data_IF_567972846655
#
_entry.id   IF_567972846655
#
_cell.length_a   1.000
_cell.length_b   1.000
_cell.length_c   1.000
_cell.angle_alpha   90.00
_cell.angle_beta   90.00
_cell.angle_gamma   90.00
#
_symmetry.space_group_name_H-M   'P 1'
#
loop_
_entity.id
_entity.type
_entity.pdbx_description
1 polymer ?
#
# COMPACT_ATOMS: atom_id res chain seq x y z
N UNK A 1 -7.62 32.28 -2.99
CA UNK A 1 -6.62 31.31 -4.02
C UNK A 1 -7.68 29.59 -3.02
N UNK A 2 -7.97 29.07 -1.99
CA UNK A 2 -7.80 28.11 -1.08
C UNK A 2 -9.19 27.86 -1.94
N UNK A 3 -10.48 28.26 -2.12
CA UNK A 3 -11.64 27.73 -2.21
C UNK A 3 -11.99 27.17 -3.87
N UNK A 4 -10.92 27.58 -4.52
CA UNK A 4 -11.01 26.67 -5.88
C UNK A 4 -10.09 25.56 -5.91
N UNK A 5 -9.27 25.06 -4.85
CA UNK A 5 -8.18 24.06 -4.55
C UNK A 5 -8.92 23.08 -4.01
N UNK A 6 -10.04 23.37 -2.73
CA UNK A 6 -9.99 22.70 -2.21
C UNK A 6 -12.00 22.23 -2.91
N UNK A 7 -12.34 22.74 -3.78
CA UNK A 7 -13.13 22.34 -5.22
C UNK A 7 -12.67 21.35 -5.85
N UNK A 8 -11.76 22.06 -6.71
CA UNK A 8 -11.22 21.20 -7.58
C UNK A 8 -10.95 19.50 -6.82
N UNK A 9 -10.19 19.80 -5.93
CA UNK A 9 -9.90 18.24 -5.08
C UNK A 9 -11.11 17.44 -4.62
N UNK A 10 -12.31 18.17 -4.38
CA UNK A 10 -13.35 17.47 -4.01
C UNK A 10 -13.85 16.61 -5.30
N UNK A 11 -14.47 17.37 -6.58
CA UNK A 11 -14.65 17.36 -7.76
C UNK A 11 -14.03 15.84 -8.01
N UNK A 12 -12.59 16.28 -8.41
CA UNK A 12 -11.55 14.97 -9.03
C UNK A 12 -11.68 14.19 -8.31
N UNK A 13 -11.76 14.41 -6.60
CA UNK A 13 -12.07 12.96 -5.89
C UNK A 13 -13.31 12.02 -6.25
N UNK A 14 -14.20 12.86 -6.04
CA UNK A 14 -15.62 12.52 -7.04
C UNK A 14 -15.73 11.73 -7.99
N UNK A 15 -14.95 12.40 -9.15
CA UNK A 15 -14.94 11.73 -10.23
C UNK A 15 -14.06 10.11 -10.52
N UNK A 16 -12.95 10.58 -10.16
CA UNK A 16 -12.01 9.59 -9.82
C UNK A 16 -12.40 8.05 -9.04
N UNK A 17 -12.72 8.36 -8.00
CA UNK A 17 -13.69 7.33 -7.05
C UNK A 17 -14.56 6.58 -7.85
N UNK A 18 -15.72 6.83 -8.74
CA UNK A 18 -16.95 6.72 -9.65
C UNK A 18 -16.07 6.23 -10.63
N UNK A 19 -15.02 6.19 -11.39
CA UNK A 19 -14.15 5.73 -12.08
C UNK A 19 -13.25 4.18 -11.76
N UNK A 20 -12.62 4.14 -9.75
CA UNK A 20 -12.10 3.35 -9.41
C UNK A 20 -13.36 2.26 -9.30
N UNK A 21 -14.53 2.28 -9.30
CA UNK A 21 -16.02 1.25 -8.82
C UNK A 21 -16.23 0.53 -10.28
N UNK A 22 -15.49 0.87 -11.32
CA UNK A 22 -15.30 0.14 -12.50
C UNK A 22 -13.88 0.17 -13.16
N UNK A 23 -12.85 -1.14 -13.17
CA UNK A 23 -11.82 -1.10 -13.31
C UNK A 23 -12.18 -1.75 -14.65
N UNK A 24 -10.77 -1.68 -15.76
CA UNK A 24 -9.14 -0.53 -15.61
C UNK A 24 -10.33 0.86 -15.60
N UNK A 25 -9.32 1.56 -14.58
CA UNK A 25 -9.47 3.22 -14.79
C UNK A 25 -8.48 3.91 -15.73
N UNK A 26 -9.05 4.21 -16.56
CA UNK A 26 -8.73 5.48 -17.77
C UNK A 26 -8.15 6.78 -17.09
N UNK A 27 -7.32 7.01 -16.18
CA UNK A 27 -6.87 8.41 -15.32
C UNK A 27 -6.46 9.03 -16.45
N UNK A 28 -5.50 8.86 -17.56
CA UNK A 28 -4.94 9.71 -18.12
C UNK A 28 -5.20 10.85 -18.95
N UNK A 29 -6.34 10.59 -19.70
CA UNK A 29 -7.28 11.79 -19.86
C UNK A 29 -7.86 13.08 -18.51
N UNK A 30 -7.89 12.51 -17.87
CA UNK A 30 -7.95 13.54 -16.51
C UNK A 30 -6.94 14.24 -16.02
N UNK A 31 -5.99 13.45 -16.28
CA UNK A 31 -4.54 14.30 -15.48
C UNK A 31 -4.10 15.37 -16.44
N UNK A 32 -4.18 14.70 -17.87
CA UNK A 32 -3.61 15.70 -19.42
C UNK A 32 -4.81 16.83 -19.02
N UNK A 33 -5.69 16.80 -18.83
CA UNK A 33 -7.01 17.58 -18.63
C UNK A 33 -6.75 18.83 -17.82
N UNK A 34 -6.41 18.25 -16.56
CA UNK A 34 -6.47 19.10 -15.38
C UNK A 34 -5.48 20.76 -15.14
N UNK A 35 -6.56 21.15 -14.92
CA UNK A 35 -6.02 23.03 -14.81
C UNK A 35 -4.92 23.23 -13.95
N UNK A 36 -5.23 21.64 -12.25
CA UNK A 36 -4.36 22.17 -11.46
C UNK A 36 -4.25 20.91 -11.12
N UNK A 37 -2.26 20.50 -11.24
CA UNK A 37 -1.91 19.27 -11.24
C UNK A 37 -1.66 18.67 -9.79
N UNK A 38 -1.65 19.64 -8.68
CA UNK A 38 -1.57 19.17 -7.53
C UNK A 38 -2.80 18.99 -7.08
N UNK A 39 -3.69 19.25 -7.64
CA UNK A 39 -5.10 18.97 -7.10
C UNK A 39 -5.27 17.64 -7.68
N UNK A 40 -5.24 17.56 -8.67
CA UNK A 40 -5.22 15.90 -9.07
C UNK A 40 -4.88 14.87 -8.78
N UNK A 41 -2.93 15.09 -8.64
CA UNK A 41 -2.37 14.21 -7.60
C UNK A 41 -2.95 14.05 -6.45
N UNK A 42 -3.20 14.40 -5.69
CA UNK A 42 -4.13 14.83 -4.22
C UNK A 42 -5.30 13.70 -4.50
N UNK A 43 -5.66 13.90 -5.46
CA UNK A 43 -7.42 13.40 -5.27
C UNK A 43 -7.01 12.22 -5.79
N UNK A 44 -6.29 11.47 -7.18
CA UNK A 44 -5.88 10.48 -7.45
C UNK A 44 -5.19 9.36 -5.95
N UNK A 45 -4.31 10.14 -5.47
CA UNK A 45 -4.23 9.39 -4.27
C UNK A 45 -4.67 8.56 -3.84
N UNK A 46 -5.76 9.81 -3.06
CA UNK A 46 -6.93 9.65 -1.78
C UNK A 46 -7.87 8.91 -2.13
N UNK A 47 -8.81 9.07 -3.95
CA UNK A 47 -9.21 8.14 -4.35
C UNK A 47 -8.73 6.71 -4.68
N UNK A 48 -7.81 6.57 -4.78
CA UNK A 48 -6.95 5.16 -5.12
C UNK A 48 -7.13 4.41 -4.29
N UNK A 49 -6.27 5.28 -2.74
CA UNK A 49 -6.65 4.47 -1.91
C UNK A 49 -7.72 4.32 -0.62
N UNK A 50 -8.89 5.08 -0.97
CA UNK A 50 -10.20 4.99 -0.37
C UNK A 50 -10.99 3.71 -1.10
N UNK A 51 -10.13 3.70 -2.57
CA UNK A 51 -11.36 2.70 -3.41
C UNK A 51 -10.96 1.17 -3.00
N UNK A 52 -9.33 1.17 -3.20
CA UNK A 52 -8.54 -0.34 -2.41
C UNK A 52 -9.19 -0.55 -0.88
N UNK A 53 -9.26 0.03 0.03
CA UNK A 53 -10.01 -0.12 0.88
C UNK A 53 -11.39 -0.19 1.35
N UNK A 54 -12.04 0.40 0.69
CA UNK A 54 -13.24 -0.38 0.26
C UNK A 54 -13.89 -1.49 -0.88
N UNK A 55 -12.64 -2.01 -1.29
CA UNK A 55 -12.97 -3.56 -2.08
C UNK A 55 -11.71 -3.99 -2.23
N UNK A 56 -10.69 -4.71 -1.15
CA UNK A 56 -9.39 -4.99 -1.16
C UNK A 56 -9.55 -6.13 -2.37
N UNK A 57 -10.81 -6.81 -2.63
CA UNK A 57 -10.21 -7.67 -3.85
C UNK A 57 -9.93 -7.07 -4.78
N UNK A 58 -10.06 -5.99 -5.27
CA UNK A 58 -10.21 -5.24 -6.39
C UNK A 58 -9.16 -4.99 -6.82
N UNK A 59 -7.99 -4.92 -5.66
CA UNK A 59 -6.53 -4.14 -5.95
C UNK A 59 -6.07 -4.60 -7.12
N UNK A 60 -5.84 -5.76 -7.50
CA UNK A 60 -4.53 -6.30 -8.93
C UNK A 60 -5.55 -5.28 -10.04
N UNK A 61 -6.88 -5.47 -10.17
CA UNK A 61 -7.75 -5.05 -11.21
C UNK A 61 -7.45 -3.62 -10.97
N UNK A 62 -7.43 -2.97 -10.12
CA UNK A 62 -7.04 -1.63 -10.36
C UNK A 62 -5.39 -0.85 -10.79
N UNK A 63 -4.22 -1.44 -9.83
CA UNK A 63 -3.32 -1.12 -9.49
C UNK A 63 -3.06 -1.45 -10.78
N UNK A 64 -2.87 -2.87 -11.33
CA UNK A 64 -1.87 -2.81 -12.68
C UNK A 64 -2.21 -2.30 -14.48
N UNK A 65 -3.83 -1.90 -14.40
CA UNK A 65 -4.30 -0.72 -15.64
C UNK A 65 -3.61 0.66 -15.41
N UNK A 66 -3.35 1.24 -13.76
CA UNK A 66 -3.24 2.48 -13.53
C UNK A 66 -1.84 2.54 -14.00
N UNK A 67 -0.74 1.37 -13.69
CA UNK A 67 0.25 1.76 -13.75
C UNK A 67 0.85 1.83 -15.70
N UNK A 68 0.04 1.29 -15.96
CA UNK A 68 -0.15 0.80 -18.14
C UNK A 68 -0.32 2.90 -18.17
N UNK A 69 -1.46 2.96 -17.43
CA UNK A 69 -1.73 4.11 -17.73
C UNK A 69 -1.05 5.40 -17.26
N UNK A 70 -0.81 5.79 -16.13
CA UNK A 70 0.04 6.56 -15.75
C UNK A 70 1.40 6.53 -16.55
N UNK A 71 1.97 5.50 -17.44
CA UNK A 71 3.06 5.40 -18.28
C UNK A 71 2.51 6.13 -19.60
N UNK A 72 1.66 6.82 -19.98
CA UNK A 72 1.06 7.59 -20.92
C UNK A 72 1.39 8.98 -20.67
N UNK A 73 1.21 9.35 -19.11
CA UNK A 73 1.89 11.17 -18.56
C UNK A 73 2.84 11.08 -18.58
N UNK A 74 4.32 10.59 -18.84
CA UNK A 74 5.54 10.74 -18.87
C UNK A 74 5.72 12.65 -18.96
N UNK A 75 5.07 12.75 -20.27
CA UNK A 75 5.00 14.03 -20.77
C UNK A 75 4.67 14.96 -19.91
N UNK A 76 3.87 15.02 -18.60
CA UNK A 76 2.96 15.81 -17.87
C UNK A 76 3.80 16.11 -16.58
N UNK A 77 3.77 17.18 -16.40
CA UNK A 77 5.22 18.10 -15.81
C UNK A 77 4.41 18.95 -14.61
N UNK A 78 4.58 18.96 -13.42
CA UNK A 78 4.73 20.24 -12.58
C UNK A 78 5.47 21.27 -12.45
N UNK A 79 5.24 22.54 -12.90
CA UNK A 79 5.69 23.59 -12.58
C UNK A 79 4.85 24.41 -11.30
N UNK A 80 5.22 24.11 -9.91
CA UNK A 80 5.37 24.97 -9.08
C UNK A 80 6.25 25.23 -8.34
N UNK A 81 6.96 26.77 -8.55
CA UNK A 81 7.74 26.78 -7.93
C UNK A 81 7.70 27.44 -6.29
N UNK A 82 7.01 27.36 -5.81
CA UNK A 82 6.23 27.85 -4.51
C UNK A 82 6.14 26.82 -3.52
N UNK A 83 5.45 25.24 -4.33
CA UNK A 83 5.84 24.10 -3.74
C UNK A 83 7.22 23.55 -3.98
N UNK A 84 8.24 23.64 -4.45
CA UNK A 84 9.60 23.69 -5.35
C UNK A 84 9.26 22.87 -6.22
N UNK A 85 8.82 22.94 -6.89
CA UNK A 85 8.71 21.29 -7.97
C UNK A 85 8.48 22.38 -8.96
N UNK A 86 10.16 21.96 -9.87
CA UNK A 86 10.59 22.45 -11.33
C UNK A 86 10.56 21.41 -12.13
N UNK A 87 9.89 21.44 -13.14
CA UNK A 87 10.43 20.20 -14.11
C UNK A 87 9.77 18.57 -13.81
N UNK A 88 8.99 19.04 -12.68
CA UNK A 88 8.53 17.62 -11.65
C UNK A 88 7.71 16.58 -12.37
N UNK A 89 8.50 14.95 -13.05
CA UNK A 89 7.50 14.56 -13.69
C UNK A 89 5.73 14.31 -12.81
N UNK A 90 4.60 14.26 -13.28
CA UNK A 90 3.56 13.91 -12.58
C UNK A 90 3.68 12.70 -12.19
N UNK A 91 4.30 11.47 -12.16
CA UNK A 91 3.99 10.22 -11.83
C UNK A 91 5.10 10.46 -10.53
N UNK A 92 5.86 11.25 -10.51
CA UNK A 92 6.97 11.19 -9.40
C UNK A 92 6.57 11.98 -7.99
N UNK A 93 5.31 13.47 -8.55
CA UNK A 93 4.33 14.04 -7.14
C UNK A 93 3.36 12.84 -7.09
N UNK A 94 2.97 12.27 -7.76
CA UNK A 94 1.85 11.42 -7.44
C UNK A 94 2.04 10.47 -6.59
N UNK A 95 3.35 9.54 -6.86
CA UNK A 95 3.76 8.84 -5.98
C UNK A 95 4.27 8.84 -4.61
N UNK A 96 4.45 10.28 -4.46
CA UNK A 96 5.32 11.02 -3.05
C UNK A 96 3.54 11.73 -2.30
N UNK A 97 2.42 11.82 -2.92
CA UNK A 97 1.18 11.88 -2.66
C UNK A 97 0.71 10.59 -2.21
N UNK A 98 0.96 9.55 -2.85
CA UNK A 98 0.55 8.29 -2.69
C UNK A 98 1.49 7.31 -1.99
N UNK A 99 2.68 7.99 -0.88
CA UNK A 99 3.08 7.50 -0.34
C UNK A 99 3.17 8.27 1.07
N UNK A 100 2.85 9.39 1.23
CA UNK A 100 2.48 9.63 2.58
C UNK A 100 0.95 9.26 2.73
N UNK A 101 -0.31 8.90 1.55
CA UNK A 101 -1.29 8.78 2.50
C UNK A 101 -1.23 7.16 2.68
N UNK A 102 -0.70 6.29 2.14
CA UNK A 102 -0.27 4.70 2.53
C UNK A 102 0.13 4.97 3.99
N UNK A 103 1.06 5.88 4.32
CA UNK A 103 1.53 5.77 5.43
C UNK A 103 0.81 6.48 6.55
N UNK A 104 0.12 7.16 6.07
CA UNK A 104 -0.89 7.49 7.48
C UNK A 104 -1.61 6.14 7.56
N UNK A 105 -2.07 5.75 6.39
CA UNK A 105 -3.36 4.60 6.66
C UNK A 105 -2.74 3.42 7.00
N UNK A 106 -1.32 3.21 7.09
CA UNK A 106 0.15 1.46 7.58
C UNK A 106 -0.17 2.37 8.88
N UNK A 107 0.19 3.47 9.16
CA UNK A 107 0.48 3.81 10.67
C UNK A 107 0.03 4.14 11.66
N UNK A 108 -1.12 4.75 10.99
CA UNK A 108 -2.52 5.32 11.56
C UNK A 108 -2.10 6.84 12.13
N UNK A 109 -1.40 7.46 11.94
CA UNK A 109 -0.69 8.78 12.17
C UNK A 109 -2.22 9.87 12.05
N UNK A 110 -2.53 9.72 11.33
CA UNK A 110 -4.07 10.77 11.75
C UNK A 110 -4.32 11.25 13.18
N UNK A 111 -4.35 12.14 13.78
CA UNK A 111 -4.68 12.45 14.98
C UNK A 111 -6.25 12.19 15.73
N UNK A 112 -6.46 12.31 16.34
CA UNK A 112 -8.08 11.47 16.67
C UNK A 112 -9.04 10.47 15.90
N UNK A 113 -7.69 9.85 15.03
CA UNK A 113 -8.44 8.23 14.90
C UNK A 113 -8.07 6.92 15.60
N UNK A 114 -8.90 6.44 16.05
CA UNK A 114 -8.55 5.03 16.73
C UNK A 114 -7.88 4.36 15.57
N UNK A 115 -6.78 3.26 16.78
CA UNK A 115 -6.12 2.58 16.28
C UNK A 115 -6.88 1.35 15.74
N UNK A 116 -6.71 0.67 14.41
CA UNK A 116 -6.98 -0.36 14.16
C UNK A 116 -6.88 -1.83 14.79
N UNK A 117 -7.39 -2.27 15.72
CA UNK A 117 -6.88 -3.78 16.09
C UNK A 117 -7.59 -4.99 16.05
N UNK A 118 -8.50 -4.56 15.83
CA UNK A 118 -9.53 -5.71 15.09
C UNK A 118 -9.25 -6.35 13.94
N UNK A 119 -9.05 -7.81 13.61
CA UNK A 119 -9.39 -8.57 12.45
C UNK A 119 -10.33 -8.83 11.78
N UNK A 120 -10.67 -7.70 10.76
CA UNK A 120 -11.94 -7.60 10.79
C UNK A 120 -11.75 -7.38 8.66
N UNK A 121 -12.56 -7.61 7.88
CA UNK A 121 -12.97 -6.96 6.17
C UNK A 121 -12.64 -5.33 6.47
N UNK A 122 -13.15 -4.31 7.17
CA UNK A 122 -12.96 -2.89 7.01
C UNK A 122 -12.07 -2.61 7.97
N UNK A 123 -11.08 -3.67 7.74
CA UNK A 123 -9.75 -3.01 9.12
C UNK A 123 -8.67 -2.06 7.86
N UNK A 124 -8.71 -0.72 7.61
CA UNK A 124 -8.21 -0.10 6.74
C UNK A 124 -6.27 -0.03 6.89
N UNK A 125 -5.85 -0.92 7.76
CA UNK A 125 -4.29 -0.63 7.70
C UNK A 125 -4.36 -2.26 7.31
N UNK A 126 -4.96 -3.26 7.27
CA UNK A 126 -4.56 -4.46 6.52
C UNK A 126 -4.96 -4.34 5.22
N UNK A 127 -6.09 -3.73 4.65
CA UNK A 127 -6.63 -3.47 3.13
C UNK A 127 -5.58 -2.73 2.77
N UNK A 128 -4.86 -1.76 3.56
CA UNK A 128 -3.31 -0.74 2.93
C UNK A 128 -2.54 -1.66 2.78
N UNK A 129 -2.04 -3.18 3.81
CA UNK A 129 -0.98 -3.31 3.21
C UNK A 129 -1.24 -4.32 2.34
N UNK A 130 -2.11 -4.96 1.64
CA UNK A 130 -2.21 -6.25 0.79
C UNK A 130 -2.35 -4.98 -0.73
N UNK A 131 -2.85 -3.82 -0.57
CA UNK A 131 -2.37 -2.45 -1.56
C UNK A 131 -1.08 -2.25 -1.94
N UNK A 132 -0.33 -1.93 -0.47
CA UNK A 132 1.55 -1.78 -0.83
C UNK A 132 1.91 -2.85 -1.46
N UNK A 133 1.28 -4.37 -0.93
CA UNK A 133 1.95 -5.18 -1.41
C UNK A 133 1.90 -5.57 -3.37
N UNK A 134 0.61 -5.13 -3.50
CA UNK A 134 0.44 -5.21 -5.06
C UNK A 134 1.10 -3.53 -5.48
N UNK A 135 1.04 -2.64 -5.25
CA UNK A 135 1.95 -1.34 -5.32
C UNK A 135 2.83 -1.59 -5.92
N UNK A 136 3.81 -2.23 -4.72
CA UNK A 136 5.01 -2.68 -4.53
C UNK A 136 5.38 -3.22 -5.92
N UNK A 137 4.59 -4.87 -6.22
CA UNK A 137 5.46 -5.47 -6.72
C UNK A 137 5.32 -5.13 -8.42
N UNK A 138 3.59 -4.45 -8.62
CA UNK A 138 3.49 -4.01 -10.43
C UNK A 138 4.61 -3.05 -10.25
N UNK A 139 5.31 -2.55 -9.66
CA UNK A 139 6.08 -1.37 -9.48
C UNK A 139 5.19 0.56 -9.83
N UNK A 140 4.16 0.51 -9.15
CA UNK A 140 3.28 1.36 -8.57
C UNK A 140 4.25 2.64 -7.49
N UNK A 141 4.38 1.62 -6.62
CA UNK A 141 5.12 2.63 -5.59
C UNK A 141 5.61 1.65 -4.60
N UNK A 142 7.34 2.52 -3.98
CA UNK A 142 8.06 1.89 -3.19
C UNK A 142 8.36 2.85 -1.98
N UNK A 143 8.31 2.39 -0.99
CA UNK A 143 8.56 3.67 -0.01
C UNK A 143 8.81 3.34 1.39
N UNK A 144 9.84 4.06 2.12
CA UNK A 144 10.35 3.28 3.42
C UNK A 144 9.46 3.41 4.26
N UNK A 145 7.97 3.85 4.23
CA UNK A 145 6.64 3.55 4.91
C UNK A 145 6.23 1.99 5.10
N UNK A 146 6.70 1.44 3.66
CA UNK A 146 6.09 0.17 3.45
C UNK A 146 7.17 -0.90 4.28
N UNK A 147 8.56 -0.46 4.22
CA UNK A 147 9.46 -1.39 4.98
C UNK A 147 9.28 -1.00 6.57
N UNK A 148 9.47 0.40 6.99
CA UNK A 148 8.81 0.16 8.94
C UNK A 148 7.94 -0.65 8.60
N UNK A 149 6.94 -0.22 8.32
CA UNK A 149 5.44 -1.25 8.51
C UNK A 149 6.06 -2.90 8.61
N UNK A 150 6.78 -3.53 7.48
CA UNK A 150 7.03 -4.53 7.72
C UNK A 150 7.61 -4.93 8.61
N UNK A 151 9.21 -4.26 8.83
CA UNK A 151 9.97 -4.08 9.84
C UNK A 151 9.29 -4.49 11.56
N UNK A 152 8.05 -3.25 11.61
CA UNK A 152 7.24 -3.47 12.83
C UNK A 152 6.54 -4.64 12.57
N UNK A 153 5.92 -5.48 11.80
CA UNK A 153 5.08 -6.32 11.66
C UNK A 153 5.39 -7.74 12.11
N UNK A 154 7.08 -7.84 11.51
CA UNK A 154 8.26 -8.59 12.25
C UNK A 154 8.78 -8.38 13.41
N UNK A 155 8.48 -7.50 13.82
CA UNK A 155 8.92 -7.22 15.04
C UNK A 155 10.32 -7.30 15.15
N UNK A 156 10.74 -6.46 14.33
CA UNK A 156 12.41 -6.56 14.46
C UNK A 156 12.87 -5.70 15.79
N UNK A 157 14.22 -5.91 15.66
CA UNK A 157 14.74 -5.55 17.27
C UNK A 157 14.50 -3.53 17.15
N UNK A 158 14.61 -3.18 15.67
CA UNK A 158 15.04 -1.42 15.67
C UNK A 158 13.21 -0.98 15.71
N UNK A 159 11.83 -1.62 15.51
CA UNK A 159 10.93 -1.57 15.58
C UNK A 159 10.05 -1.26 16.61
N UNK A 160 9.42 -0.22 16.86
CA UNK A 160 8.45 -0.02 17.87
C UNK A 160 7.19 -0.62 17.78
N UNK A 161 6.32 -1.04 18.39
CA UNK A 161 5.25 -1.29 17.78
C UNK A 161 4.02 -1.47 18.94
N UNK A 162 3.37 -0.61 18.72
CA UNK A 162 1.96 -0.78 20.12
C UNK A 162 1.49 -2.16 20.29
N UNK A 163 1.51 -2.04 21.71
CA UNK A 163 0.86 -3.72 22.11
C UNK A 163 -0.35 -4.09 21.31
N UNK A 164 -1.21 -3.14 21.64
CA UNK A 164 -2.70 -3.89 21.01
C UNK A 164 -2.91 -3.57 19.58
N UNK A 165 -1.98 -3.04 19.10
CA UNK A 165 -1.51 -3.35 17.05
C UNK A 165 -0.73 -4.30 16.88
N UNK A 166 0.11 -5.43 17.78
CA UNK A 166 0.89 -6.28 17.20
C UNK A 166 0.28 -7.07 16.29
N UNK A 167 -0.88 -7.61 16.56
CA UNK A 167 -1.70 -9.00 15.70
C UNK A 167 -1.59 -8.48 14.61
N UNK A 168 -2.45 -6.86 14.39
CA UNK A 168 -2.90 -6.48 13.15
C UNK A 168 -1.75 -6.28 12.27
N UNK A 169 -0.92 -5.75 12.86
CA UNK A 169 0.44 -5.17 11.95
C UNK A 169 1.18 -6.38 11.53
N UNK A 170 1.09 -7.92 11.96
CA UNK A 170 1.75 -9.00 12.24
C UNK A 170 1.31 -9.56 10.68
N UNK A 171 -0.18 -9.56 10.96
CA UNK A 171 -0.83 -10.04 9.53
C UNK A 171 -0.98 -8.86 8.65
N UNK A 172 -0.79 -7.89 8.73
CA UNK A 172 -0.69 -7.23 7.46
C UNK A 172 1.05 -7.09 6.96
N UNK A 173 1.48 -7.15 7.84
CA UNK A 173 3.23 -7.44 7.35
C UNK A 173 3.28 -9.08 6.14
N UNK A 174 2.44 -9.51 7.06
CA UNK A 174 2.40 -11.22 6.40
C UNK A 174 1.63 -11.29 4.62
N UNK A 175 0.58 -10.48 4.92
CA UNK A 175 -0.52 -9.99 3.57
C UNK A 175 0.64 -9.50 2.58
N UNK A 176 1.41 -8.32 3.08
CA UNK A 176 2.24 -7.77 2.04
C UNK A 176 3.45 -8.42 1.50
N UNK A 177 4.16 -9.31 2.61
CA UNK A 177 5.05 -10.25 2.31
C UNK A 177 4.72 -11.39 1.01
N UNK A 178 3.67 -11.82 1.37
CA UNK A 178 2.77 -13.09 0.72
C UNK A 178 2.73 -12.48 -1.08
N UNK A 179 2.26 -10.95 -0.89
CA UNK A 179 1.97 -10.78 -2.51
C UNK A 179 3.11 -10.25 -3.06
N UNK A 180 4.53 -9.69 -2.51
CA UNK A 180 5.44 -8.88 -2.95
C UNK A 180 7.00 -9.18 -2.23
N UNK A 181 7.03 -10.33 -1.64
CA UNK A 181 7.87 -10.58 -1.00
C UNK A 181 9.51 -10.65 -1.78
N UNK A 182 9.09 -11.10 -2.71
CA UNK A 182 10.81 -11.06 -3.60
C UNK A 182 11.17 -9.91 -4.22
N UNK A 183 10.28 -9.26 -4.22
CA UNK A 183 10.47 -7.71 -4.88
C UNK A 183 10.95 -6.47 -3.31
N UNK A 184 10.22 -6.66 -2.67
CA UNK A 184 10.16 -6.30 -1.15
C UNK A 184 11.52 -6.54 -0.57
N UNK A 185 11.87 -7.74 -0.50
CA UNK A 185 13.50 -8.17 -0.54
C UNK A 185 14.57 -7.28 -1.05
N UNK A 186 14.38 -7.26 -2.61
CA UNK A 186 15.50 -6.58 -3.40
C UNK A 186 15.66 -5.70 -2.85
N UNK A 187 14.63 -4.75 -2.81
CA UNK A 187 14.46 -3.42 -2.69
C UNK A 187 14.76 -2.44 -1.13
N UNK A 188 14.44 -3.21 -0.34
CA UNK A 188 14.60 -3.04 0.91
C UNK A 188 16.22 -3.63 1.87
N UNK A 189 16.17 -5.03 1.78
CA UNK A 189 17.38 -5.44 2.14
C UNK A 189 18.52 -5.67 0.95
N UNK A 190 19.95 -4.91 1.19
CA UNK A 190 20.90 -5.66 0.05
C UNK A 190 22.23 -6.54 0.41
N UNK A 191 21.82 -7.37 2.15
CA UNK A 191 22.11 -8.17 2.62
C UNK A 191 22.11 -9.61 2.18
N UNK A 192 23.05 -10.43 2.08
CA UNK A 192 22.76 -11.24 1.57
C UNK A 192 22.15 -12.70 2.43
N UNK A 193 22.32 -12.38 3.87
CA UNK A 193 21.12 -13.51 4.39
C UNK A 193 19.57 -12.68 4.73
N UNK A 194 19.23 -11.60 4.40
CA UNK A 194 17.72 -11.10 4.16
C UNK A 194 17.01 -12.48 4.22
N UNK A 195 16.97 -13.18 3.41
CA UNK A 195 15.35 -14.29 3.65
C UNK A 195 15.69 -15.45 4.57
N UNK A 196 17.27 -15.67 5.15
CA UNK A 196 16.87 -16.04 6.49
C UNK A 196 16.40 -15.42 8.11
N UNK A 197 16.64 -13.90 7.88
CA UNK A 197 16.13 -13.27 8.27
C UNK A 197 14.64 -12.64 8.84
N UNK A 198 14.50 -12.58 7.76
CA UNK A 198 12.84 -12.81 7.08
C UNK A 198 12.00 -13.90 7.91
N UNK A 199 12.35 -15.35 7.82
CA UNK A 199 11.91 -16.49 7.86
C UNK A 199 12.14 -16.78 9.27
N UNK A 200 13.07 -16.24 9.78
CA UNK A 200 13.16 -16.42 11.21
C UNK A 200 12.28 -15.51 12.00
N UNK A 201 12.28 -14.16 11.66
CA UNK A 201 10.95 -13.46 12.22
C UNK A 201 9.84 -14.16 12.10
N UNK A 202 9.46 -14.54 11.42
CA UNK A 202 7.93 -14.90 11.05
C UNK A 202 7.76 -16.56 11.66
N UNK A 203 9.15 -17.23 12.06
CA UNK A 203 8.77 -18.49 12.88
C UNK A 203 8.83 -17.97 14.07
N UNK A 204 9.33 -16.86 14.85
CA UNK A 204 9.41 -15.94 15.91
C UNK A 204 8.34 -15.74 16.67
N UNK A 205 7.46 -15.12 14.95
CA UNK A 205 5.68 -14.85 15.25
C UNK A 205 5.20 -15.69 15.71
N UNK A 206 5.00 -16.94 14.93
CA UNK A 206 4.28 -18.23 15.62
C UNK A 206 4.89 -18.48 16.72
N UNK A 207 6.28 -18.73 16.88
CA UNK A 207 6.23 -19.64 18.42
C UNK A 207 6.01 -18.52 19.46
N UNK A 208 6.15 -17.35 20.01
CA UNK A 208 5.20 -16.10 20.21
C UNK A 208 3.60 -16.31 20.35
N UNK A 209 3.31 -16.65 19.75
CA UNK A 209 1.52 -16.89 19.56
C UNK A 209 1.22 -15.12 19.31
N UNK A 210 2.76 -14.78 18.31
CA UNK A 210 1.66 -13.16 18.12
C UNK A 210 0.23 -13.02 17.50
N UNK A 211 -0.11 -13.67 17.04
CA UNK A 211 -1.21 -13.91 16.00
C UNK A 211 -1.75 -14.95 16.28
N UNK A 212 -3.06 -14.74 17.19
CA UNK A 212 -4.01 -15.54 17.70
C UNK A 212 -4.99 -16.09 16.77
N UNK A 213 -5.60 -14.78 15.62
CA UNK A 213 -7.06 -15.44 15.07
C UNK A 213 -6.43 -16.25 13.76
N UNK A 214 -7.41 -17.11 14.09
CA UNK A 214 -7.25 -18.44 13.36
C UNK A 214 -6.65 -18.57 11.65
N UNK A 215 -7.35 -17.77 10.90
CA UNK A 215 -7.12 -17.42 9.27
C UNK A 215 -5.66 -16.70 9.59
N UNK A 216 -5.35 -15.87 10.67
CA UNK A 216 -4.20 -14.71 10.46
C UNK A 216 -2.85 -15.96 10.79
N UNK A 217 -3.36 -17.02 11.58
CA UNK A 217 -2.26 -18.42 11.64
C UNK A 217 -2.01 -18.79 10.38
N UNK A 218 -3.17 -19.08 9.94
CA UNK A 218 -2.89 -19.76 8.36
C UNK A 218 -2.66 -19.00 7.90
N UNK A 219 -2.43 -17.59 7.36
CA UNK A 219 -1.84 -16.79 6.71
C UNK A 219 -0.15 -17.08 6.78
N UNK A 220 0.07 -17.02 8.15
CA UNK A 220 1.27 -16.59 8.49
C UNK A 220 2.15 -18.04 8.43
N UNK A 221 1.50 -19.28 8.02
CA UNK A 221 2.29 -20.52 7.97
C UNK A 221 2.59 -20.54 6.70
N UNK A 222 1.60 -19.98 5.95
CA UNK A 222 1.56 -19.83 4.04
C UNK A 222 2.43 -18.75 3.79
N UNK A 223 2.88 -17.84 4.26
CA UNK A 223 4.01 -16.94 4.29
C UNK A 223 5.65 -17.38 4.69
N UNK A 224 5.17 -18.13 5.72
CA UNK A 224 6.70 -18.35 6.45
C UNK A 224 7.34 -20.09 5.03
N UNK A 225 5.92 -20.64 4.84
CA UNK A 225 6.71 -21.44 3.55
C UNK A 225 6.67 -20.85 2.01
N UNK A 226 6.67 -19.80 1.70
CA UNK A 226 7.05 -18.80 0.92
C UNK A 226 7.95 -18.17 1.04
N UNK A 227 8.42 -17.76 2.16
CA UNK A 227 9.53 -17.07 2.47
C UNK A 227 10.86 -17.91 2.40
N UNK A 228 10.75 -19.72 3.31
CA UNK A 228 11.61 -20.25 2.51
C UNK A 228 11.75 -20.73 1.44
N UNK A 229 10.57 -20.81 0.63
CA UNK A 229 10.82 -21.02 -1.08
C UNK A 229 11.46 -19.58 -1.81
N UNK A 230 11.99 -18.78 -1.20
CA UNK A 230 12.16 -17.34 -1.43
C UNK A 230 11.00 -16.28 -2.53
N UNK A 231 9.87 -16.53 -1.78
CA UNK A 231 8.91 -16.28 -2.29
C UNK A 231 8.76 -16.54 -3.66
N UNK A 232 9.40 -18.04 -4.42
CA UNK A 232 9.25 -18.12 -5.81
C UNK A 232 7.91 -18.08 -6.60
N UNK A 233 6.76 -18.57 -5.56
CA UNK A 233 5.20 -18.21 -6.16
C UNK A 233 4.79 -17.35 -5.97
N UNK A 234 4.23 -16.35 -7.33
CA UNK A 234 3.26 -15.35 -7.04
C UNK A 234 1.85 -15.45 -6.31
N UNK A 235 1.60 -14.77 -5.54
CA UNK A 235 0.04 -14.74 -4.89
C UNK A 235 -0.33 -13.64 -5.53
N UNK A 236 -1.87 -13.54 -6.10
CA UNK A 236 -2.49 -12.42 -6.07
C UNK A 236 -3.12 -11.56 -4.79
N UNK A 237 -3.54 -10.30 -4.92
CA UNK A 237 -3.68 -9.46 -3.65
C UNK A 237 -4.91 -10.35 -2.95
N UNK A 238 -5.76 -10.42 -4.32
CA UNK A 238 -7.52 -11.48 -3.67
C UNK A 238 -7.31 -12.52 -3.37
N UNK A 239 -5.98 -13.04 -3.78
CA UNK A 239 -5.75 -14.37 -2.94
C UNK A 239 -5.35 -14.40 -1.42
N UNK A 240 -4.41 -13.32 -1.19
CA UNK A 240 -3.79 -13.56 -0.19
C UNK A 240 -4.98 -12.72 0.86
N UNK A 241 -5.60 -11.89 0.07
CA UNK A 241 -6.85 -11.12 1.16
C UNK A 241 -7.93 -12.59 1.53
N UNK A 242 -8.23 -13.29 0.69
CA UNK A 242 -9.11 -14.73 0.80
C UNK A 242 -8.57 -15.46 1.87
N UNK A 243 -7.01 -15.95 2.46
CA UNK A 243 -6.95 -16.67 3.11
C UNK A 243 -7.08 -16.06 4.31
N UNK A 244 -7.49 -14.25 4.88
CA UNK A 244 -7.95 -14.12 6.03
C UNK A 244 -9.43 -13.80 6.25
N UNK A 245 -9.98 -13.67 5.28
CA UNK A 245 -11.03 -13.20 4.86
C UNK A 245 -12.16 -14.17 4.16
N UNK A 246 -12.40 -14.97 4.17
CA UNK A 246 -12.87 -16.20 2.81
C UNK A 246 -13.86 -15.97 2.63
#
# INVERSE_FOLDING_TARGET
MSDDYDSQVSSLTAQLTSLFTHPPAEVSSIIKASPILSACSEALAVSLLSSVQSNPASIDALVQPLVRDLATTEDVRFTDEDAGYIDTPFNTVFQIDLAENLSNALHETQLHKPKQTSIIPQNTVLSSAIFAGSALRNGLLSSNAIYAFVGQGLQLPEATIEQERKEVVAIGACLLLLVAGNTLLDKWMSESDRLEKVVKALESLKERGVIGHPTGVTLLERTIDAAKDGFATTVTATDAWKLVFP
#
